data_IF_304984535133
#
_entry.id   IF_304984535133
#
_cell.length_a   1.000
_cell.length_b   1.000
_cell.length_c   1.000
_cell.angle_alpha   90.00
_cell.angle_beta   90.00
_cell.angle_gamma   90.00
#
_symmetry.space_group_name_H-M   'P 1'
#
loop_
_entity.id
_entity.type
_entity.pdbx_description
1 polymer ?
#
# COMPACT_ATOMS: atom_id res chain seq x y z
N UNK A 1 -9.27 59.07 35.14
CA UNK A 1 -9.99 58.08 36.11
C UNK A 1 -9.39 56.82 35.42
N UNK A 2 -8.20 56.27 35.90
CA UNK A 2 -7.61 55.24 35.38
C UNK A 2 -8.50 54.14 36.26
N UNK A 3 -9.30 53.28 35.89
CA UNK A 3 -9.22 52.05 36.40
C UNK A 3 -10.98 51.59 35.83
N UNK A 4 -11.14 50.39 35.38
CA UNK A 4 -12.03 48.91 34.30
C UNK A 4 -12.36 48.82 33.16
N UNK A 5 -11.71 48.21 32.52
CA UNK A 5 -12.01 47.21 31.54
C UNK A 5 -10.69 46.17 31.65
N UNK A 6 -10.43 45.49 32.32
CA UNK A 6 -11.66 43.88 32.79
C UNK A 6 -11.84 43.05 31.48
N UNK A 7 -10.77 42.28 31.35
CA UNK A 7 -11.13 40.78 31.06
C UNK A 7 -11.84 40.76 29.72
N UNK A 8 -11.03 40.43 28.66
CA UNK A 8 -10.49 38.72 28.33
C UNK A 8 -10.57 38.82 26.76
N UNK A 9 -8.60 38.16 26.31
CA UNK A 9 -8.40 37.56 25.48
C UNK A 9 -7.31 36.66 25.86
N UNK A 10 -7.92 35.42 26.25
CA UNK A 10 -7.31 34.25 26.55
C UNK A 10 -8.07 33.49 25.26
N UNK A 11 -7.11 32.17 25.08
CA UNK A 11 -7.78 31.26 23.89
C UNK A 11 -8.45 31.34 22.35
N UNK A 12 -7.78 31.20 21.30
CA UNK A 12 -7.75 30.78 19.90
C UNK A 12 -6.57 31.00 19.71
N UNK A 13 -5.50 30.03 19.21
CA UNK A 13 -5.81 29.41 18.15
C UNK A 13 -4.48 28.06 18.31
N UNK A 14 -4.73 27.05 18.94
CA UNK A 14 -4.26 25.67 18.96
C UNK A 14 -5.09 24.78 17.47
N UNK A 15 -4.60 24.14 16.92
CA UNK A 15 -5.24 23.45 15.91
C UNK A 15 -5.71 23.89 14.62
N UNK A 16 -4.43 24.08 13.80
CA UNK A 16 -4.53 23.63 12.10
C UNK A 16 -2.62 23.07 11.45
N UNK A 17 -2.85 21.85 11.90
CA UNK A 17 -2.16 20.81 11.63
C UNK A 17 -3.19 20.73 10.63
N UNK A 18 -3.57 20.88 9.54
CA UNK A 18 -4.24 20.54 8.48
C UNK A 18 -3.54 19.46 7.69
N UNK A 19 -3.86 18.30 7.65
CA UNK A 19 -2.84 17.72 6.60
C UNK A 19 -3.04 18.21 5.33
N UNK A 20 -2.26 19.08 4.93
CA UNK A 20 -2.41 19.55 3.24
C UNK A 20 -2.50 18.13 2.65
N UNK A 21 -2.82 18.86 1.28
CA UNK A 21 -3.01 17.43 0.31
C UNK A 21 -1.56 16.90 0.64
N UNK A 22 -1.05 15.83 0.54
CA UNK A 22 -0.08 14.80 0.19
C UNK A 22 0.09 14.37 -1.17
N UNK A 23 0.91 15.58 -2.26
CA UNK A 23 1.37 15.45 -3.67
C UNK A 23 1.97 14.42 -3.56
N UNK A 24 1.72 13.83 -4.92
CA UNK A 24 2.49 11.98 -4.47
C UNK A 24 4.36 12.26 -4.62
N UNK A 25 4.62 11.38 -4.06
CA UNK A 25 6.31 11.54 -4.32
C UNK A 25 5.79 11.18 -5.39
N UNK A 26 7.30 11.73 -6.40
CA UNK A 26 6.68 11.77 -7.81
C UNK A 26 7.91 11.06 -8.20
N UNK A 27 8.47 9.70 -8.35
CA UNK A 27 9.27 9.10 -8.63
C UNK A 27 8.90 9.21 -10.39
N UNK A 28 9.51 9.11 -11.24
CA UNK A 28 9.80 8.56 -12.84
C UNK A 28 9.03 7.95 -13.53
N UNK A 29 7.40 8.05 -13.43
CA UNK A 29 6.73 6.58 -14.45
C UNK A 29 7.75 6.08 -14.75
N UNK A 30 8.15 4.54 -15.40
CA UNK A 30 8.50 3.95 -16.83
C UNK A 30 7.47 3.71 -17.79
N UNK A 31 8.18 3.43 -18.88
CA UNK A 31 7.05 3.35 -20.01
C UNK A 31 6.03 2.79 -19.77
N UNK A 32 5.89 1.62 -18.94
CA UNK A 32 4.93 0.95 -18.75
C UNK A 32 3.77 1.69 -17.52
N UNK A 33 3.62 2.55 -17.06
CA UNK A 33 3.25 3.34 -16.17
C UNK A 33 3.71 2.80 -14.64
N UNK A 34 4.50 2.33 -14.49
CA UNK A 34 4.85 1.76 -12.83
C UNK A 34 5.92 3.06 -12.56
N UNK A 35 6.38 2.94 -11.35
CA UNK A 35 6.94 4.09 -10.57
C UNK A 35 7.87 3.01 -9.59
N UNK A 36 9.56 3.26 -9.62
CA UNK A 36 10.08 2.56 -8.66
C UNK A 36 9.81 3.19 -7.40
N UNK A 37 9.67 2.00 -6.12
CA UNK A 37 9.33 2.71 -4.72
C UNK A 37 10.62 2.29 -4.02
N UNK A 38 12.02 2.82 -3.80
CA UNK A 38 12.70 2.76 -3.02
C UNK A 38 12.26 2.06 -1.80
N UNK A 39 12.56 0.86 -1.26
CA UNK A 39 11.79 -0.01 -0.12
C UNK A 39 12.89 -1.34 0.26
N UNK A 40 13.50 -1.12 1.45
CA UNK A 40 14.59 -2.05 2.31
C UNK A 40 13.41 -2.86 3.21
N UNK A 41 13.89 -4.13 3.03
CA UNK A 41 13.18 -5.21 4.42
C UNK A 41 14.18 -5.83 4.92
N UNK A 42 13.58 -6.71 5.95
CA UNK A 42 13.91 -7.47 7.21
C UNK A 42 13.37 -8.51 7.35
N UNK A 43 13.93 -9.98 7.58
CA UNK A 43 12.90 -10.90 7.97
C UNK A 43 12.15 -10.85 9.58
N UNK A 44 11.14 -11.05 9.52
CA UNK A 44 10.66 -10.95 11.55
C UNK A 44 10.12 -12.29 11.55
N UNK A 45 10.36 -12.87 12.93
CA UNK A 45 9.22 -14.26 13.57
C UNK A 45 7.74 -13.38 13.66
N UNK A 46 7.51 -14.60 14.05
CA UNK A 46 5.91 -14.56 14.63
C UNK A 46 5.72 -13.51 15.76
N UNK A 47 6.86 -13.12 16.72
CA UNK A 47 6.69 -12.54 17.88
C UNK A 47 6.14 -13.39 19.38
N UNK A 48 5.98 -14.88 18.55
CA UNK A 48 5.24 -15.30 19.79
C UNK A 48 6.47 -16.49 20.63
N UNK A 49 6.49 -16.31 21.94
CA UNK A 49 7.62 -17.15 22.04
C UNK A 49 7.32 -18.61 22.46
N UNK A 50 8.68 -19.01 21.81
CA UNK A 50 8.41 -20.79 21.27
C UNK A 50 7.54 -20.86 19.46
N UNK A 51 6.82 -19.90 19.06
CA UNK A 51 6.68 -19.71 17.89
C UNK A 51 4.66 -19.88 17.83
N UNK A 52 4.54 -20.40 16.62
CA UNK A 52 3.15 -20.70 16.37
C UNK A 52 3.03 -22.34 16.04
N UNK A 53 1.74 -23.05 17.05
CA UNK A 53 1.35 -24.13 16.41
C UNK A 53 0.40 -23.93 15.02
N UNK A 54 0.68 -24.56 14.09
CA UNK A 54 0.03 -24.67 12.65
C UNK A 54 -0.26 -25.55 12.29
N UNK A 55 -1.97 -25.46 11.59
CA UNK A 55 -2.51 -27.07 11.09
C UNK A 55 -1.50 -27.73 10.43
N UNK A 56 -1.72 -28.79 9.76
CA UNK A 56 -0.98 -29.97 8.96
C UNK A 56 -0.74 -29.61 7.99
N UNK A 57 0.45 -29.59 7.08
CA UNK A 57 0.86 -28.92 5.68
C UNK A 57 0.84 -27.26 5.79
N UNK A 58 0.36 -26.64 7.00
CA UNK A 58 1.04 -25.30 6.56
C UNK A 58 2.30 -24.81 7.20
N UNK A 59 3.19 -23.88 6.68
CA UNK A 59 4.35 -23.50 7.47
C UNK A 59 4.35 -22.32 7.26
N UNK A 60 4.92 -21.88 8.20
CA UNK A 60 4.68 -20.27 8.46
C UNK A 60 6.49 -20.27 7.81
N UNK A 61 6.55 -19.62 6.40
CA UNK A 61 7.61 -19.11 5.95
C UNK A 61 8.77 -18.23 6.49
N UNK A 62 7.92 -17.27 7.40
CA UNK A 62 8.90 -16.12 7.98
C UNK A 62 7.56 -15.04 7.60
N UNK A 63 7.59 -13.65 8.85
CA UNK A 63 7.56 -12.56 8.19
C UNK A 63 8.10 -11.26 7.63
N UNK A 64 7.90 -10.44 7.19
CA UNK A 64 8.51 -9.36 7.03
C UNK A 64 8.50 -8.07 7.22
N UNK A 65 8.86 -7.15 7.80
CA UNK A 65 9.05 -5.84 8.19
C UNK A 65 9.50 -5.30 7.04
N UNK A 66 8.73 -4.04 6.46
CA UNK A 66 9.46 -3.51 4.91
C UNK A 66 9.78 -1.88 5.71
N UNK A 67 11.20 -1.48 5.09
CA UNK A 67 11.66 -0.27 5.91
C UNK A 67 11.41 1.14 4.85
N UNK A 68 10.47 1.85 5.27
CA UNK A 68 10.11 3.03 3.90
C UNK A 68 11.01 4.34 4.60
N UNK A 69 10.74 5.30 3.63
CA UNK A 69 10.89 6.30 3.76
C UNK A 69 9.95 6.92 4.02
N UNK A 70 8.89 8.29 5.49
CA UNK A 70 8.17 8.92 5.47
C UNK A 70 7.18 9.18 4.26
N UNK A 71 7.91 9.58 3.35
CA UNK A 71 6.97 10.07 2.13
C UNK A 71 6.80 8.78 1.10
N UNK A 72 7.32 7.73 1.46
CA UNK A 72 7.21 5.98 0.53
C UNK A 72 5.82 5.92 -0.03
N UNK A 73 5.38 5.87 -1.04
CA UNK A 73 3.46 5.28 -1.50
C UNK A 73 3.44 4.17 -0.69
N UNK A 74 4.37 3.38 -0.43
CA UNK A 74 4.24 1.90 -0.06
C UNK A 74 3.67 1.81 1.61
N UNK A 75 3.51 2.59 2.18
CA UNK A 75 3.02 2.54 3.59
C UNK A 75 1.67 2.31 3.36
N UNK A 76 0.87 1.50 5.02
CA UNK A 76 0.01 1.16 4.61
C UNK A 76 -0.87 0.24 3.80
N UNK A 77 -0.07 -1.01 3.11
CA UNK A 77 -0.45 -2.36 2.90
C UNK A 77 -1.68 -2.63 3.32
N UNK A 78 -2.72 -3.33 2.77
CA UNK A 78 -3.51 -3.74 3.39
C UNK A 78 -4.00 -5.19 2.82
N UNK A 79 -3.90 -5.15 1.41
CA UNK A 79 -3.72 -6.66 1.30
C UNK A 79 -2.60 -7.11 0.44
N UNK A 80 -2.34 -8.78 0.07
CA UNK A 80 -1.21 -8.75 -0.75
C UNK A 80 -1.45 -10.39 -1.25
N UNK A 81 -1.45 -10.75 -2.49
CA UNK A 81 -1.11 -12.26 -3.13
C UNK A 81 -0.30 -12.43 -3.56
N UNK A 82 0.21 -13.54 -3.83
CA UNK A 82 1.38 -14.35 -4.36
C UNK A 82 0.83 -14.02 -5.98
N UNK A 83 1.57 -13.42 -7.35
CA UNK A 83 1.00 -13.58 -8.40
C UNK A 83 1.75 -15.17 -9.23
N UNK A 84 2.66 -15.45 -8.37
CA UNK A 84 3.23 -17.12 -9.20
C UNK A 84 4.16 -17.48 -8.00
N UNK A 85 4.66 -18.92 -8.15
CA UNK A 85 5.46 -19.47 -7.47
C UNK A 85 6.73 -19.58 -6.94
N UNK A 86 7.15 -18.47 -8.00
CA UNK A 86 8.54 -17.79 -7.80
C UNK A 86 8.90 -16.46 -6.88
N UNK A 87 7.52 -16.04 -6.18
CA UNK A 87 7.35 -15.08 -5.28
C UNK A 87 7.10 -13.76 -5.80
N UNK A 88 6.85 -13.68 -6.77
CA UNK A 88 6.30 -12.43 -7.44
C UNK A 88 4.74 -12.21 -6.83
N UNK A 89 4.36 -10.86 -6.29
CA UNK A 89 3.14 -10.50 -5.94
C UNK A 89 2.45 -9.18 -6.14
N UNK A 90 1.35 -8.61 -5.60
CA UNK A 90 0.88 -7.56 -5.71
C UNK A 90 -0.14 -7.61 -4.19
N UNK A 91 -0.03 -6.06 -4.23
CA UNK A 91 -0.66 -5.47 -3.05
C UNK A 91 -1.48 -4.59 -3.50
N UNK A 92 -2.10 -3.72 -2.30
CA UNK A 92 -2.86 -2.47 -2.55
C UNK A 92 -2.87 -1.62 -1.14
N UNK A 93 -2.47 -0.88 -0.99
CA UNK A 93 -2.46 0.21 -0.13
C UNK A 93 -3.79 0.77 0.24
N UNK A 94 -4.17 1.25 1.69
CA UNK A 94 -5.54 1.97 2.12
C UNK A 94 -5.28 3.64 1.29
N UNK A 95 -4.66 4.02 0.34
CA UNK A 95 -4.90 5.11 -0.40
C UNK A 95 -5.21 4.98 -1.92
N UNK A 96 -5.02 3.77 -2.11
CA UNK A 96 -5.55 3.74 -3.44
C UNK A 96 -4.37 3.14 -5.05
N UNK A 97 -3.74 2.68 -4.13
CA UNK A 97 -2.39 2.76 -4.95
C UNK A 97 -2.30 0.78 -5.17
N UNK A 98 -1.71 0.64 -6.33
CA UNK A 98 -1.75 -1.15 -6.42
C UNK A 98 0.11 -0.93 -6.49
N UNK A 99 0.79 -1.88 -5.79
CA UNK A 99 1.64 -1.87 -5.61
C UNK A 99 2.45 -3.67 -6.17
N UNK A 100 3.65 -3.79 -6.73
CA UNK A 100 3.96 -4.78 -6.88
C UNK A 100 5.59 -4.99 -6.59
N UNK A 101 6.18 -6.26 -6.54
CA UNK A 101 7.46 -6.77 -6.41
C UNK A 101 7.80 -8.37 -6.24
N UNK A 102 8.78 -8.23 -5.82
CA UNK A 102 9.23 -10.07 -5.55
C UNK A 102 9.73 -10.15 -4.16
N UNK A 103 9.47 -11.68 -3.18
CA UNK A 103 9.87 -12.10 -2.29
C UNK A 103 11.02 -13.07 -2.54
N UNK A 104 11.70 -12.68 -1.68
CA UNK A 104 13.01 -13.67 -1.47
C UNK A 104 12.99 -14.87 -0.84
N UNK A 105 13.09 -15.70 -0.68
CA UNK A 105 12.96 -16.82 -0.06
C UNK A 105 14.41 -17.78 -0.30
N UNK A 106 15.26 -18.38 0.94
CA UNK A 106 16.36 -19.00 0.59
C UNK A 106 15.94 -20.31 0.17
N UNK A 107 16.98 -21.21 0.26
CA UNK A 107 16.96 -22.66 -0.70
C UNK A 107 16.02 -23.03 0.25
N UNK A 108 16.01 -23.03 1.72
CA UNK A 108 14.37 -23.43 2.73
C UNK A 108 13.19 -23.23 2.12
N UNK A 109 13.21 -21.93 1.04
CA UNK A 109 12.19 -21.14 1.39
C UNK A 109 11.37 -20.65 2.28
N UNK A 110 12.36 -19.79 3.33
CA UNK A 110 12.54 -19.41 4.44
C UNK A 110 12.42 -17.57 3.55
N UNK A 111 11.29 -16.89 4.23
CA UNK A 111 11.16 -15.28 3.80
C UNK A 111 12.21 -14.49 4.34
N UNK A 112 13.60 -14.51 3.23
CA UNK A 112 14.72 -13.16 3.79
C UNK A 112 14.22 -11.96 3.25
N UNK A 113 13.24 -11.39 2.33
CA UNK A 113 13.27 -10.30 2.19
C UNK A 113 11.86 -10.11 0.85
N UNK A 114 12.00 -8.92 0.58
CA UNK A 114 11.54 -8.14 -1.19
C UNK A 114 12.60 -7.00 -1.18
N UNK A 115 11.97 -6.95 -3.17
CA UNK A 115 12.65 -6.20 -4.01
C UNK A 115 11.81 -5.97 -4.71
N UNK A 116 12.48 -5.68 -5.86
CA UNK A 116 11.85 -5.07 -7.24
C UNK A 116 10.78 -4.35 -7.16
N UNK A 117 10.43 -3.24 -5.59
CA UNK A 117 9.18 -2.60 -5.78
C UNK A 117 8.99 -1.51 -6.64
N UNK A 118 7.41 -1.49 -7.06
CA UNK A 118 7.18 -0.85 -8.21
C UNK A 118 5.94 -0.41 -7.94
N UNK A 119 5.15 0.65 -7.85
CA UNK A 119 3.69 0.94 -7.95
C UNK A 119 2.59 1.72 -8.62
N UNK A 120 1.15 2.06 -8.88
CA UNK A 120 1.19 2.98 -9.88
C UNK A 120 -0.31 3.23 -9.31
N UNK A 121 -0.57 4.40 -9.11
CA UNK A 121 -2.24 5.11 -9.02
C UNK A 121 -3.01 4.29 -9.07
N UNK A 122 -4.37 3.72 -8.64
CA UNK A 122 -5.18 2.96 -9.32
C UNK A 122 -6.21 4.82 -9.58
N UNK A 123 -6.86 3.88 -10.97
CA UNK A 123 -7.78 4.67 -11.66
C UNK A 123 -9.19 4.13 -11.24
N UNK A 124 -10.12 5.45 -10.86
CA UNK A 124 -11.61 5.41 -10.83
C UNK A 124 -12.05 4.40 -12.23
N UNK A 125 -13.63 4.58 -12.24
CA UNK A 125 -13.85 3.87 -13.15
C UNK A 125 -14.16 4.81 -14.82
N UNK A 126 -13.78 6.04 -14.64
CA UNK A 126 -13.56 6.67 -15.93
C UNK A 126 -11.91 6.99 -16.36
N UNK A 127 -11.32 6.30 -15.76
CA UNK A 127 -10.14 5.92 -15.64
C UNK A 127 -9.00 7.70 -15.04
N UNK A 128 -9.78 8.07 -14.56
CA UNK A 128 -9.36 9.64 -13.66
C UNK A 128 -8.46 8.93 -12.42
N UNK A 129 -7.54 9.32 -12.14
CA UNK A 129 -6.30 8.44 -10.65
C UNK A 129 -7.27 8.90 -9.68
N UNK A 130 -7.46 7.83 -8.82
CA UNK A 130 -8.04 7.89 -7.58
C UNK A 130 -7.54 9.14 -6.65
N UNK A 131 -7.89 10.30 -6.09
CA UNK A 131 -7.99 11.51 -6.16
C UNK A 131 -7.78 11.79 -4.58
N UNK A 132 -8.78 11.13 -3.78
CA UNK A 132 -8.58 10.62 -1.83
C UNK A 132 -8.56 9.90 -1.58
N UNK A 133 -8.52 9.68 -0.08
CA UNK A 133 -7.84 8.53 0.32
C UNK A 133 -9.22 7.77 1.25
N UNK A 134 -10.34 8.10 0.90
CA UNK A 134 -11.91 7.89 0.88
C UNK A 134 -12.04 6.77 -0.24
N UNK A 135 -11.46 7.33 -1.53
CA UNK A 135 -12.08 6.93 -2.92
C UNK A 135 -11.02 5.43 -2.98
N UNK A 136 -9.60 5.26 -2.33
CA UNK A 136 -8.84 4.08 -2.04
C UNK A 136 -8.15 3.83 -1.14
N UNK A 137 -9.29 3.45 -0.68
CA UNK A 137 -9.24 2.87 0.86
C UNK A 137 -9.56 1.45 0.61
N UNK A 138 -8.69 0.63 -0.06
CA UNK A 138 -8.64 -1.12 0.06
C UNK A 138 -8.29 -1.36 0.45
N UNK A 139 -9.28 -2.73 1.40
CA UNK A 139 -9.10 -3.86 1.98
C UNK A 139 -9.27 -4.80 1.36
N UNK A 140 -9.44 -5.71 0.27
CA UNK A 140 -9.50 -6.74 -0.52
C UNK A 140 -8.94 -6.39 -1.58
N UNK A 141 -8.12 -7.45 -2.23
CA UNK A 141 -7.50 -7.46 -3.19
C UNK A 141 -8.11 -9.18 -3.73
N UNK A 142 -8.52 -9.48 -5.30
CA UNK A 142 -8.62 -10.61 -5.94
C UNK A 142 -7.60 -10.91 -7.19
N UNK A 143 -7.70 -12.04 -7.40
CA UNK A 143 -6.82 -11.80 -8.75
C UNK A 143 -7.72 -12.66 -9.59
N UNK A 144 -8.08 -12.37 -10.95
CA UNK A 144 -9.20 -13.04 -11.59
C UNK A 144 -8.16 -13.97 -12.60
N UNK A 145 -8.54 -14.98 -13.00
CA UNK A 145 -8.01 -16.03 -14.01
C UNK A 145 -8.37 -15.71 -15.39
N UNK A 146 -8.16 -14.56 -16.21
CA UNK A 146 -8.34 -14.46 -17.61
C UNK A 146 -7.23 -14.03 -18.86
N UNK A 147 -6.10 -14.48 -18.42
CA UNK A 147 -5.08 -14.78 -19.40
C UNK A 147 -4.85 -13.23 -20.16
N UNK A 148 -5.10 -12.02 -19.99
CA UNK A 148 -4.48 -11.36 -20.26
C UNK A 148 -4.31 -10.12 -19.27
N UNK A 149 -4.60 -10.19 -18.68
CA UNK A 149 -3.89 -9.28 -17.53
C UNK A 149 -4.32 -9.64 -15.50
N UNK A 150 -3.93 -8.69 -14.66
CA UNK A 150 -3.96 -8.77 -13.37
C UNK A 150 -5.19 -7.77 -13.38
N UNK A 151 -6.91 -8.50 -12.92
CA UNK A 151 -7.60 -7.58 -12.55
C UNK A 151 -7.93 -7.52 -11.18
N UNK A 152 -7.52 -6.67 -10.70
CA UNK A 152 -7.26 -6.13 -9.19
C UNK A 152 -8.62 -5.97 -8.55
N UNK A 153 -10.04 -6.58 -7.65
CA UNK A 153 -11.09 -6.09 -7.55
C UNK A 153 -10.52 -5.34 -5.83
N UNK A 154 -10.76 -4.39 -6.08
CA UNK A 154 -10.79 -3.46 -4.51
C UNK A 154 -12.07 -3.40 -4.33
N UNK A 155 -11.87 -3.69 -2.76
CA UNK A 155 -13.18 -3.99 -2.03
C UNK A 155 -13.31 -2.31 -0.84
N UNK A 156 -13.63 -1.11 -1.19
CA UNK A 156 -14.03 -0.41 -0.17
C UNK A 156 -15.08 0.27 0.54
N UNK A 157 -15.13 -0.11 1.38
CA UNK A 157 -16.20 0.78 2.11
C UNK A 157 -17.73 0.29 1.52
N UNK A 158 -17.65 -1.22 1.26
CA UNK A 158 -18.90 -1.60 1.03
C UNK A 158 -18.81 -1.97 -1.01
N UNK A 159 -17.93 -0.55 -1.43
CA UNK A 159 -18.01 -0.82 -3.14
C UNK A 159 -17.23 -1.72 -3.64
N UNK A 160 -17.38 -2.54 -4.56
CA UNK A 160 -16.52 -3.30 -5.80
C UNK A 160 -15.97 -2.84 -6.66
N UNK A 161 -14.77 -2.02 -6.85
CA UNK A 161 -14.16 -1.42 -8.20
C UNK A 161 -13.67 -2.16 -9.06
N UNK A 162 -13.42 -2.48 -10.13
CA UNK A 162 -12.35 -3.36 -10.89
C UNK A 162 -11.62 -2.29 -11.57
N UNK A 163 -9.95 -2.64 -11.23
CA UNK A 163 -9.16 -2.14 -11.51
C UNK A 163 -7.88 -2.94 -13.25
N UNK A 164 -8.13 -2.40 -14.22
CA UNK A 164 -7.03 -3.06 -15.14
C UNK A 164 -5.67 -2.42 -14.75
N UNK A 165 -4.25 -3.23 -14.11
CA UNK A 165 -3.55 -3.26 -14.08
C UNK A 165 -2.60 -2.57 -15.15
N UNK A 166 -2.86 -3.28 -16.34
CA UNK A 166 -2.32 -2.97 -17.93
C UNK A 166 -2.37 -2.00 -18.68
N UNK A 167 -3.90 -1.23 -18.08
CA UNK A 167 -4.37 -0.15 -19.09
C UNK A 167 -3.42 1.03 -19.02
N UNK A 168 -2.44 1.47 -18.23
CA UNK A 168 -1.49 2.67 -17.98
C UNK A 168 -0.59 2.60 -18.99
N UNK A 169 -0.48 1.89 -20.24
CA UNK A 169 0.05 2.24 -21.30
C UNK A 169 -1.07 2.62 -22.05
N UNK A 170 -1.43 3.40 -22.86
CA UNK A 170 -1.54 4.79 -23.53
C UNK A 170 -2.61 4.07 -24.74
N UNK A 171 -3.88 5.05 -24.31
CA UNK A 171 -4.33 5.40 -26.09
C UNK A 171 -4.56 6.79 -26.34
#
# INVERSE_FOLDING_TARGET
>A
MIRRLVLTLGLLAVAACAGGPTAPVTGVAGPDGWIEAPAASRSVGLGLPGGAVLADGVRFAGGLRIELDPASPLHSLSDLKLTDGAGGFVAVTDAGDLVTGRMRLDAQGRLTGAHDWRYQRLGELDGAPIATKERGDAEGLALLPDGQGLHTVVQGEGEVGMGDGDRAAGR
#
